data_IF_697460867527
#
_entry.id   IF_697460867527
#
_cell.length_a   1.000
_cell.length_b   1.000
_cell.length_c   1.000
_cell.angle_alpha   90.00
_cell.angle_beta   90.00
_cell.angle_gamma   90.00
#
_symmetry.space_group_name_H-M   'P 1'
#
loop_
_entity.id
_entity.type
_entity.pdbx_description
1 polymer ?
#
# COMPACT_ATOMS: atom_id res chain seq x y z
N UNK A 1 -38.16 -4.71 1.75
CA UNK A 1 -38.25 -3.57 1.79
C UNK A 1 -36.82 -2.96 1.38
N UNK A 2 -36.43 -2.02 0.62
CA UNK A 2 -34.81 -2.15 0.49
C UNK A 2 -34.33 -1.28 1.29
N UNK A 3 -33.39 -1.83 1.81
CA UNK A 3 -32.54 -1.34 3.07
C UNK A 3 -30.94 -0.60 2.49
N UNK A 4 -31.75 0.48 2.79
CA UNK A 4 -30.56 1.69 2.55
C UNK A 4 -29.49 1.53 3.08
N UNK A 5 -28.35 0.64 2.22
CA UNK A 5 -27.02 0.30 2.90
C UNK A 5 -26.26 1.78 2.67
N UNK A 6 -26.79 3.13 3.62
CA UNK A 6 -25.94 3.83 4.00
C UNK A 6 -24.61 4.21 4.32
N UNK A 7 -23.21 4.27 3.65
CA UNK A 7 -21.82 4.07 4.44
C UNK A 7 -22.01 5.69 5.12
N UNK A 8 -21.77 5.16 6.58
CA UNK A 8 -21.21 6.81 7.02
C UNK A 8 -20.45 7.22 7.68
N UNK A 9 -20.32 7.78 7.69
CA UNK A 9 -18.74 7.90 7.75
C UNK A 9 -18.23 9.55 8.71
N UNK A 10 -17.91 9.51 10.61
CA UNK A 10 -17.99 10.54 11.03
C UNK A 10 -16.70 10.85 11.59
N UNK A 11 -16.32 12.30 11.58
CA UNK A 11 -14.98 12.56 11.94
C UNK A 11 -15.34 12.95 13.50
N UNK A 12 -14.74 11.92 14.47
CA UNK A 12 -14.69 11.67 15.90
C UNK A 12 -14.20 12.64 16.63
N UNK A 13 -13.04 13.47 16.26
CA UNK A 13 -12.10 14.23 16.85
C UNK A 13 -11.12 15.20 15.65
N UNK A 14 -11.20 16.59 15.82
CA UNK A 14 -10.40 17.54 15.00
C UNK A 14 -10.35 18.39 16.16
N UNK A 15 -8.81 18.56 16.61
CA UNK A 15 -8.27 19.35 17.03
C UNK A 15 -6.93 19.96 16.37
N UNK A 16 -6.66 21.56 16.72
CA UNK A 16 -5.46 21.73 16.09
C UNK A 16 -4.81 22.83 16.65
N UNK A 17 -3.68 23.34 16.98
CA UNK A 17 -2.81 24.53 18.08
C UNK A 17 -2.08 24.85 16.96
N UNK A 18 -2.13 26.20 16.97
CA UNK A 18 -0.68 26.88 16.44
C UNK A 18 -0.44 28.14 17.51
N UNK A 19 0.66 28.03 18.02
CA UNK A 19 1.65 28.84 18.47
C UNK A 19 2.59 29.30 17.82
N UNK A 20 2.75 30.80 17.86
CA UNK A 20 4.05 31.45 17.74
C UNK A 20 4.98 30.70 18.75
N UNK A 21 5.99 30.35 18.82
CA UNK A 21 7.10 30.20 19.63
C UNK A 21 8.63 31.23 19.35
N UNK A 22 8.84 32.19 18.21
CA UNK A 22 9.97 32.74 18.41
C UNK A 22 9.74 33.52 17.26
N UNK A 23 9.96 34.70 17.24
CA UNK A 23 10.18 35.46 16.27
C UNK A 23 8.30 35.56 15.33
N UNK A 24 8.86 35.59 13.98
CA UNK A 24 7.87 34.81 13.07
C UNK A 24 7.18 33.48 12.80
N UNK A 25 7.72 32.40 13.99
CA UNK A 25 7.64 31.30 14.11
C UNK A 25 6.62 30.37 14.25
N UNK A 26 5.84 30.00 13.65
CA UNK A 26 5.20 29.43 14.42
C UNK A 26 5.27 27.24 14.30
N UNK A 27 4.43 27.03 14.91
CA UNK A 27 4.46 25.58 15.03
C UNK A 27 3.02 25.40 15.82
N UNK A 28 2.78 24.44 14.74
CA UNK A 28 1.23 23.91 14.72
C UNK A 28 1.28 22.35 14.96
N UNK A 29 0.44 21.85 15.70
CA UNK A 29 -0.26 20.39 16.05
C UNK A 29 -0.96 20.03 15.55
N UNK A 30 -1.71 18.85 14.85
CA UNK A 30 -2.82 18.68 14.54
C UNK A 30 -3.11 17.13 15.10
N UNK A 31 -4.15 16.69 14.90
CA UNK A 31 -4.97 15.45 15.50
C UNK A 31 -5.98 15.60 14.75
N UNK A 32 -6.26 14.31 14.16
CA UNK A 32 -7.44 14.10 13.44
C UNK A 32 -7.79 12.53 13.46
N UNK A 33 -8.68 12.12 13.79
CA UNK A 33 -9.38 11.05 14.10
C UNK A 33 -11.39 10.93 13.46
N UNK A 34 -11.15 9.51 12.69
CA UNK A 34 -12.20 9.72 11.97
C UNK A 34 -12.24 8.14 11.91
N UNK A 35 -13.74 7.81 12.55
CA UNK A 35 -14.09 6.14 12.16
C UNK A 35 -15.44 5.79 11.40
N UNK A 36 -15.13 5.11 10.96
CA UNK A 36 -16.58 4.64 9.63
C UNK A 36 -17.54 3.78 10.18
N UNK A 37 -18.75 4.30 10.49
CA UNK A 37 -19.66 3.45 11.35
C UNK A 37 -20.18 1.90 10.38
N UNK A 38 -20.45 2.20 8.99
CA UNK A 38 -20.76 1.13 8.14
C UNK A 38 -19.37 0.79 7.23
N UNK A 39 -18.65 -0.15 6.91
CA UNK A 39 -17.32 0.10 5.81
C UNK A 39 -18.67 -0.81 4.31
N UNK A 40 -17.54 -0.35 3.24
CA UNK A 40 -18.21 -1.46 2.21
C UNK A 40 -17.34 -2.57 2.88
N UNK A 41 -18.32 -3.15 2.59
CA UNK A 41 -18.08 -5.22 2.16
C UNK A 41 -18.82 -5.63 0.99
N UNK A 42 -18.11 -6.23 0.21
CA UNK A 42 -18.79 -7.23 -1.16
C UNK A 42 -17.92 -8.88 -0.62
N UNK A 43 -19.24 -9.31 -0.77
CA UNK A 43 -18.85 -11.00 -0.86
C UNK A 43 -19.98 -11.41 -2.18
N UNK A 44 -19.35 -12.67 -2.34
CA UNK A 44 -19.95 -13.26 -3.57
C UNK A 44 -20.88 -14.48 -3.30
N UNK A 45 -22.43 -14.08 -3.20
CA UNK A 45 -23.26 -14.71 -3.04
C UNK A 45 -23.15 -16.38 -3.82
N UNK A 46 -22.72 -16.33 -5.01
CA UNK A 46 -22.15 -17.25 -5.74
C UNK A 46 -21.44 -18.60 -5.11
N UNK A 47 -20.19 -18.38 -4.18
CA UNK A 47 -19.48 -18.76 -3.85
C UNK A 47 -19.79 -20.09 -2.53
N UNK A 48 -19.13 -21.09 -2.80
CA UNK A 48 -19.44 -21.90 -2.02
C UNK A 48 -18.90 -22.05 -0.59
N UNK A 49 -18.54 -21.89 0.64
CA UNK A 49 -17.65 -22.25 1.80
C UNK A 49 -16.57 -23.47 1.25
N UNK A 50 -15.34 -22.96 2.00
CA UNK A 50 -14.90 -23.56 2.26
C UNK A 50 -15.19 -25.30 3.13
N UNK A 51 -14.30 -26.53 2.78
CA UNK A 51 -14.68 -27.95 2.84
C UNK A 51 -13.88 -28.34 3.83
N UNK A 52 -12.77 -27.99 3.67
CA UNK A 52 -11.32 -29.14 4.40
C UNK A 52 -10.76 -27.61 5.11
N UNK A 53 -9.79 -28.26 5.79
CA UNK A 53 -9.12 -27.20 6.76
C UNK A 53 -7.35 -27.55 6.06
N UNK A 54 -6.34 -27.03 6.17
CA UNK A 54 -4.94 -27.81 5.79
C UNK A 54 -4.36 -27.84 7.43
N UNK A 55 -3.19 -29.18 6.99
CA UNK A 55 -2.73 -29.45 8.32
C UNK A 55 -1.25 -29.00 8.51
N UNK A 56 -0.92 -29.35 9.56
CA UNK A 56 0.43 -28.16 10.08
C UNK A 56 0.31 -26.89 10.26
N UNK A 57 1.28 -25.77 10.16
CA UNK A 57 1.09 -24.84 11.37
C UNK A 57 0.67 -23.63 10.57
N UNK A 58 0.15 -23.70 9.42
CA UNK A 58 -1.31 -23.10 8.78
C UNK A 58 -2.63 -23.79 8.53
N UNK A 59 -3.06 -23.62 9.38
CA UNK A 59 -4.53 -24.63 9.28
C UNK A 59 -5.74 -23.60 8.43
N UNK A 60 -5.38 -22.85 7.44
CA UNK A 60 -6.36 -22.20 6.58
C UNK A 60 -7.19 -23.27 6.35
N UNK A 61 -8.45 -22.51 6.11
CA UNK A 61 -9.54 -22.95 5.10
C UNK A 61 -9.21 -23.46 4.12
N UNK A 62 -9.45 -24.33 3.20
CA UNK A 62 -9.73 -25.01 2.11
C UNK A 62 -10.49 -25.59 1.31
N UNK A 63 -10.79 -24.65 -0.13
CA UNK A 63 -11.62 -24.68 -1.37
C UNK A 63 -11.76 -26.09 -1.68
N UNK A 64 -13.19 -26.35 -2.41
CA UNK A 64 -13.11 -27.23 -2.91
C UNK A 64 -13.14 -27.32 -4.41
N UNK A 65 -12.16 -26.09 -5.13
CA UNK A 65 -11.75 -25.67 -5.99
C UNK A 65 -10.22 -26.04 -6.26
N UNK A 66 -9.64 -26.62 -5.11
CA UNK A 66 -7.96 -26.59 -5.16
C UNK A 66 -7.86 -27.99 -5.87
N UNK A 67 -6.91 -27.56 -6.80
CA UNK A 67 -6.59 -28.66 -8.02
C UNK A 67 -7.13 -28.77 -8.44
N UNK A 68 -8.23 -28.10 -8.89
CA UNK A 68 -8.92 -28.32 -10.04
C UNK A 68 -8.88 -26.89 -11.17
N UNK A 69 -9.64 -26.96 -12.51
CA UNK A 69 -9.52 -26.26 -13.47
C UNK A 69 -10.89 -26.27 -14.32
N UNK A 70 -11.13 -24.68 -14.68
CA UNK A 70 -12.38 -24.69 -15.98
C UNK A 70 -13.48 -24.96 -14.92
N UNK A 71 -14.38 -25.57 -15.97
CA UNK A 71 -15.37 -26.36 -15.70
C UNK A 71 -15.46 -27.11 -14.30
N UNK A 72 -14.50 -27.91 -13.97
CA UNK A 72 -14.38 -28.65 -12.60
C UNK A 72 -14.79 -27.90 -11.58
N UNK A 73 -13.51 -26.66 -11.93
CA UNK A 73 -13.52 -25.77 -10.60
C UNK A 73 -14.64 -25.34 -10.52
N UNK A 74 -15.35 -24.47 -11.09
CA UNK A 74 -16.46 -23.50 -11.32
C UNK A 74 -17.59 -24.26 -10.76
N UNK A 75 -17.69 -25.82 -10.96
CA UNK A 75 -18.72 -26.51 -10.61
C UNK A 75 -18.65 -26.51 -8.78
N UNK A 76 -17.20 -26.78 -8.68
CA UNK A 76 -17.02 -27.02 -7.45
C UNK A 76 -17.18 -26.07 -6.10
N UNK A 77 -16.58 -24.92 -7.25
CA UNK A 77 -16.81 -23.64 -6.17
C UNK A 77 -18.18 -22.80 -5.92
N UNK A 78 -18.73 -22.68 -7.29
CA UNK A 78 -20.13 -22.09 -7.50
C UNK A 78 -21.69 -22.93 -6.72
N UNK A 79 -22.50 -21.92 -6.29
CA UNK A 79 -23.87 -22.60 -6.17
C UNK A 79 -24.52 -23.10 -7.07
N UNK A 80 -24.46 -22.05 -8.50
CA UNK A 80 -24.74 -22.16 -9.72
C UNK A 80 -23.65 -22.10 -10.97
N UNK A 81 -22.80 -22.73 -11.45
CA UNK A 81 -22.21 -22.58 -11.92
C UNK A 81 -22.35 -21.75 -13.38
N UNK A 82 -23.50 -21.80 -14.17
CA UNK A 82 -23.51 -20.72 -15.12
C UNK A 82 -23.85 -19.26 -14.84
N UNK A 83 -24.13 -18.73 -13.44
CA UNK A 83 -23.27 -17.53 -12.70
C UNK A 83 -22.12 -17.43 -12.25
N UNK A 84 -21.03 -16.76 -13.94
CA UNK A 84 -19.89 -16.36 -13.25
C UNK A 84 -19.68 -15.70 -12.38
N UNK A 85 -20.38 -14.61 -11.38
CA UNK A 85 -20.43 -13.65 -10.48
C UNK A 85 -21.34 -12.86 -9.84
N UNK A 86 -21.19 -12.88 -8.46
CA UNK A 86 -22.81 -12.39 -7.77
C UNK A 86 -22.39 -11.99 -6.84
N UNK A 87 -21.65 -10.79 -6.61
CA UNK A 87 -21.52 -9.98 -6.15
C UNK A 87 -22.39 -9.03 -5.78
N UNK A 88 -22.40 -8.87 -3.95
CA UNK A 88 -23.55 -8.31 -3.42
C UNK A 88 -22.45 -7.21 -2.73
N UNK A 89 -23.03 -6.33 -2.37
CA UNK A 89 -22.70 -4.90 -1.46
C UNK A 89 -23.34 -5.21 -0.19
N UNK A 90 -23.20 -5.10 1.20
CA UNK A 90 -23.16 -5.23 2.21
C UNK A 90 -22.28 -3.64 3.20
N UNK A 91 -23.47 -3.58 4.76
CA UNK A 91 -22.18 -2.90 5.57
C UNK A 91 -21.55 -4.22 6.43
N UNK A 92 -20.42 -3.33 6.21
CA UNK A 92 -19.03 -4.26 7.08
C UNK A 92 -18.43 -3.42 8.38
N UNK A 93 -18.13 -4.29 8.83
CA UNK A 93 -17.52 -3.80 10.35
C UNK A 93 -16.94 -2.77 10.57
N UNK A 94 -16.77 -1.92 11.22
CA UNK A 94 -15.89 -0.56 11.85
C UNK A 94 -14.66 -0.75 11.07
N UNK A 95 -14.50 0.24 10.96
CA UNK A 95 -12.73 1.37 10.24
C UNK A 95 -12.44 2.71 10.77
N UNK A 96 -11.45 2.81 10.44
CA UNK A 96 -10.99 4.36 10.66
C UNK A 96 -9.89 4.93 10.23
N UNK A 97 -9.30 6.27 10.81
CA UNK A 97 -7.97 6.64 9.86
C UNK A 97 -7.98 7.92 11.52
N UNK A 98 -6.78 7.75 12.20
CA UNK A 98 -5.98 8.66 12.70
C UNK A 98 -4.82 9.84 11.81
N UNK A 99 -5.08 10.86 11.43
CA UNK A 99 -3.61 11.65 11.47
C UNK A 99 -3.31 12.71 12.13
N UNK A 100 -1.54 12.66 12.33
CA UNK A 100 -1.18 13.44 13.77
C UNK A 100 -0.14 14.45 12.70
N UNK A 101 -0.06 16.31 12.36
CA UNK A 101 0.49 16.83 11.73
C UNK A 101 1.28 17.29 12.61
N UNK A 102 2.72 17.34 12.72
CA UNK A 102 3.14 18.61 13.42
C UNK A 102 4.14 19.38 12.08
N UNK A 103 3.80 20.65 12.03
CA UNK A 103 4.49 21.43 11.17
C UNK A 103 5.22 22.67 11.94
N UNK A 104 6.59 22.99 11.85
CA UNK A 104 7.07 24.23 11.85
C UNK A 104 7.14 25.61 10.38
N UNK A 105 6.56 26.21 10.95
CA UNK A 105 6.97 27.73 9.49
C UNK A 105 7.80 29.25 9.94
N UNK A 106 7.78 29.27 9.52
CA UNK A 106 8.48 31.09 9.33
C UNK A 106 7.88 31.28 7.88
N UNK A 107 6.31 32.45 7.90
CA UNK A 107 5.63 32.81 6.60
C UNK A 107 6.78 33.21 5.97
N UNK A 108 6.76 33.41 4.61
CA UNK A 108 7.03 34.40 3.29
C UNK A 108 6.64 35.55 3.74
N UNK A 109 7.09 36.75 4.29
CA UNK A 109 6.49 38.09 4.27
C UNK A 109 6.95 38.65 2.58
N UNK A 110 6.58 39.88 2.85
CA UNK A 110 6.63 40.91 1.75
C UNK A 110 8.36 40.63 1.22
N UNK A 111 9.06 40.68 1.87
CA UNK A 111 10.66 40.27 1.72
C UNK A 111 11.12 39.49 2.05
N UNK A 112 12.51 38.60 1.41
CA UNK A 112 13.07 37.66 1.91
C UNK A 112 13.08 36.23 2.30
N UNK A 113 12.93 35.70 2.90
CA UNK A 113 13.28 34.39 3.19
C UNK A 113 11.96 33.94 4.26
N UNK A 114 11.10 32.88 4.05
CA UNK A 114 10.36 31.68 4.47
C UNK A 114 10.30 30.33 4.10
N UNK A 115 9.77 29.81 4.84
CA UNK A 115 9.84 28.09 4.83
C UNK A 115 9.04 27.37 5.93
N UNK A 116 8.92 26.15 5.42
CA UNK A 116 7.84 25.25 6.34
C UNK A 116 8.26 23.78 6.20
N UNK A 117 8.06 23.07 7.27
CA UNK A 117 8.84 22.06 7.33
C UNK A 117 7.34 21.13 8.25
N UNK A 118 6.79 20.16 7.87
CA UNK A 118 5.40 19.13 7.83
C UNK A 118 5.78 17.83 8.13
N UNK A 119 5.48 17.16 9.04
CA UNK A 119 4.99 15.61 9.09
C UNK A 119 4.04 15.48 9.68
N UNK A 120 3.40 14.70 8.69
CA UNK A 120 2.00 13.53 8.85
C UNK A 120 2.67 12.43 9.61
N UNK A 121 2.15 12.16 10.68
CA UNK A 121 1.98 10.39 10.75
C UNK A 121 0.45 9.73 10.75
N UNK A 122 0.12 8.68 9.87
CA UNK A 122 -1.06 8.52 9.26
C UNK A 122 -1.39 6.64 10.35
N UNK A 123 -2.20 6.51 10.48
CA UNK A 123 -3.01 5.28 10.78
C UNK A 123 -4.33 4.90 10.04
N UNK A 124 -4.36 4.30 9.05
CA UNK A 124 -5.63 3.84 8.39
C UNK A 124 -6.15 1.90 8.07
N UNK A 125 -7.48 2.21 8.98
CA UNK A 125 -7.61 0.38 8.93
C UNK A 125 -8.71 0.71 8.38
N UNK A 126 -9.27 -0.22 7.26
CA UNK A 126 -10.42 -0.25 6.84
C UNK A 126 -10.75 -2.10 6.65
N UNK A 127 -11.97 -2.82 6.38
CA UNK A 127 -12.90 -3.80 6.48
C UNK A 127 -12.39 -4.54 4.70
N UNK A 128 -12.50 -3.15 3.58
CA UNK A 128 -12.55 -3.47 2.39
C UNK A 128 -11.86 -1.97 1.54
N UNK A 129 -10.85 -2.18 0.81
CA UNK A 129 -10.85 -0.81 0.50
C UNK A 129 -11.18 -1.14 -0.89
N UNK A 130 -12.34 -0.64 -1.49
CA UNK A 130 -13.51 -0.82 -2.62
C UNK A 130 -12.45 -0.58 -3.87
N UNK A 131 -12.13 -1.12 -4.97
CA UNK A 131 -11.79 -0.71 -5.72
C UNK A 131 -13.16 0.03 -7.15
N UNK A 132 -12.95 0.14 -7.95
CA UNK A 132 -14.24 0.50 -9.15
C UNK A 132 -15.43 -0.23 -9.62
N UNK A 133 -14.93 -1.45 -9.14
CA UNK A 133 -16.21 -2.47 -9.47
C UNK A 133 -16.85 -3.28 -7.95
N UNK A 134 -17.43 -3.99 -7.76
CA UNK A 134 -18.32 -4.68 -6.65
C UNK A 134 -17.15 -6.01 -6.79
N UNK A 135 -17.05 -6.36 -8.12
CA UNK A 135 -16.53 -7.97 -8.28
C UNK A 135 -14.73 -7.95 -8.34
N UNK A 136 -14.52 -6.51 -8.98
CA UNK A 136 -12.77 -6.54 -8.46
C UNK A 136 -12.75 -6.00 -7.35
N UNK A 137 -13.76 -5.26 -6.62
CA UNK A 137 -12.79 -5.15 -4.82
C UNK A 137 -13.20 -6.55 -3.87
N UNK A 138 -14.27 -7.58 -4.39
CA UNK A 138 -14.04 -8.82 -3.71
C UNK A 138 -13.38 -9.36 -3.83
N UNK A 139 -12.76 -9.34 -5.42
CA UNK A 139 -11.51 -10.92 -5.84
C UNK A 139 -10.23 -9.57 -5.42
N UNK A 140 -10.05 -8.72 -5.12
CA UNK A 140 -8.81 -8.08 -5.22
C UNK A 140 -8.12 -7.68 -3.37
N UNK A 141 -9.17 -8.01 -2.98
CA UNK A 141 -8.69 -8.43 -1.55
C UNK A 141 -7.57 -9.57 -0.71
N UNK A 142 -6.96 -9.43 -0.28
CA UNK A 142 -6.34 -10.41 0.20
C UNK A 142 -6.69 -10.96 1.50
N UNK A 143 -6.58 -12.31 1.67
CA UNK A 143 -7.31 -13.01 2.84
C UNK A 143 -6.92 -14.17 3.10
N UNK A 144 -7.25 -14.47 4.29
CA UNK A 144 -6.56 -16.13 4.42
C UNK A 144 -7.52 -17.09 4.54
N UNK A 145 -9.20 -16.84 4.97
CA UNK A 145 -10.08 -17.20 5.06
C UNK A 145 -11.12 -17.37 4.08
N UNK A 146 -10.49 -16.81 2.44
CA UNK A 146 -11.47 -16.82 1.39
C UNK A 146 -11.86 -15.23 1.34
N UNK A 147 -12.24 -14.86 0.36
CA UNK A 147 -12.71 -13.31 0.36
C UNK A 147 -14.27 -13.01 1.07
N UNK A 148 -15.14 -14.07 1.23
CA UNK A 148 -16.15 -14.10 1.35
C UNK A 148 -16.27 -13.52 2.95
N UNK A 149 -14.99 -14.11 3.21
CA UNK A 149 -14.66 -14.07 5.37
C UNK A 149 -13.19 -13.27 5.91
N UNK A 150 -13.12 -12.38 5.40
CA UNK A 150 -12.08 -11.31 5.43
C UNK A 150 -12.01 -9.93 6.44
N UNK A 151 -11.07 -9.79 7.22
CA UNK A 151 -10.90 -9.16 8.65
C UNK A 151 -10.51 -7.67 8.13
N UNK A 152 -10.35 -7.02 9.54
CA UNK A 152 -9.83 -5.29 9.45
C UNK A 152 -8.59 -5.41 9.24
N UNK A 153 -8.00 -4.90 8.35
CA UNK A 153 -6.57 -4.78 7.93
C UNK A 153 -6.22 -3.38 7.55
N UNK A 154 -4.85 -3.13 7.59
CA UNK A 154 -4.54 -1.52 7.14
C UNK A 154 -5.30 -1.29 5.71
N UNK A 155 -5.27 0.11 5.25
CA UNK A 155 -6.50 0.83 4.15
C UNK A 155 -4.89 0.69 3.19
N UNK A 156 -5.36 0.45 2.07
CA UNK A 156 -4.39 0.78 0.69
C UNK A 156 -4.20 2.35 0.40
N UNK A 157 -4.85 2.96 1.13
CA UNK A 157 -4.80 4.29 1.04
C UNK A 157 -3.70 4.68 1.96
N UNK A 158 -3.19 4.33 2.63
CA UNK A 158 -2.86 4.47 4.06
C UNK A 158 -1.18 5.05 3.58
N UNK A 159 -0.90 6.49 3.97
CA UNK A 159 0.28 7.22 3.81
C UNK A 159 0.32 7.12 5.04
N UNK A 160 1.46 6.04 5.74
CA UNK A 160 1.66 6.59 7.21
C UNK A 160 2.96 7.45 7.57
N UNK A 161 3.70 7.36 7.13
CA UNK A 161 4.76 8.98 7.19
C UNK A 161 4.75 9.72 5.63
N UNK A 162 4.37 11.34 5.74
CA UNK A 162 4.50 12.29 4.99
C UNK A 162 5.64 13.09 5.23
N UNK A 163 6.09 13.33 5.07
CA UNK A 163 7.01 14.62 5.31
C UNK A 163 7.14 15.94 3.98
N UNK A 164 6.54 16.49 4.38
CA UNK A 164 7.06 18.31 3.14
C UNK A 164 7.44 19.12 4.11
N UNK A 165 7.89 19.98 3.01
CA UNK A 165 8.14 21.41 3.36
C UNK A 165 8.51 22.34 2.18
N UNK A 166 8.44 23.96 2.13
CA UNK A 166 9.04 24.40 1.39
C UNK A 166 10.15 25.39 1.55
N UNK A 167 10.53 25.83 0.82
CA UNK A 167 11.67 27.23 1.22
C UNK A 167 11.18 28.15 -0.09
N UNK A 168 11.00 29.24 0.31
CA UNK A 168 11.01 30.36 -0.76
C UNK A 168 11.82 31.43 -0.38
N UNK A 169 12.44 32.05 -1.18
CA UNK A 169 12.82 33.51 -0.94
C UNK A 169 12.30 34.70 -1.97
N UNK A 170 12.01 35.76 -1.50
CA UNK A 170 11.55 36.69 -2.78
C UNK A 170 12.00 38.57 -2.38
N UNK A 171 12.74 38.47 -3.32
CA UNK A 171 13.86 39.51 -3.21
C UNK A 171 12.73 41.08 -4.87
N UNK A 172 12.99 42.05 -3.76
CA UNK A 172 12.29 43.04 -4.78
C UNK A 172 13.70 43.18 -5.44
N UNK A 173 12.99 43.89 -6.11
CA UNK A 173 13.66 44.47 -7.45
C UNK A 173 13.34 46.18 -7.55
N UNK A 174 13.96 46.77 -6.74
CA UNK A 174 13.25 48.31 -6.98
C UNK A 174 11.71 48.33 -6.50
N UNK A 175 10.84 49.63 -7.55
CA UNK A 175 9.85 49.71 -6.90
C UNK A 175 8.52 49.26 -8.11
N UNK A 176 9.13 48.16 -8.97
CA UNK A 176 8.19 47.95 -9.95
C UNK A 176 8.41 46.24 -10.36
N UNK A 177 9.40 45.56 -9.57
CA UNK A 177 9.32 44.06 -9.83
C UNK A 177 10.15 43.22 -8.69
N UNK A 178 9.72 42.14 -8.87
CA UNK A 178 9.84 41.39 -7.70
C UNK A 178 10.39 39.74 -8.23
N UNK A 179 11.30 39.05 -7.62
CA UNK A 179 12.01 37.90 -8.22
C UNK A 179 11.63 37.00 -7.22
N UNK A 180 10.69 35.48 -6.95
CA UNK A 180 10.18 34.60 -6.13
C UNK A 180 11.05 33.52 -6.64
N UNK A 181 12.15 32.38 -5.86
CA UNK A 181 12.20 31.32 -5.84
C UNK A 181 11.61 30.36 -4.77
N UNK A 182 10.87 29.27 -5.16
CA UNK A 182 10.36 27.98 -4.28
C UNK A 182 11.12 26.96 -4.79
N UNK A 183 11.32 26.23 -3.49
CA UNK A 183 11.68 24.97 -3.54
C UNK A 183 10.94 24.19 -2.23
N UNK A 184 10.20 23.13 -3.10
CA UNK A 184 9.11 22.11 -2.44
C UNK A 184 9.80 20.63 -2.21
N UNK A 185 9.61 20.22 -1.55
CA UNK A 185 10.37 19.31 -1.19
C UNK A 185 8.98 17.99 -0.27
N UNK A 186 8.63 16.86 -1.20
CA UNK A 186 8.03 15.85 -0.54
C UNK A 186 8.97 14.35 -0.16
N UNK A 187 8.90 13.91 1.06
CA UNK A 187 9.35 12.03 0.98
C UNK A 187 7.59 11.55 1.94
N UNK A 188 7.17 10.51 1.02
CA UNK A 188 6.92 9.79 1.51
C UNK A 188 6.54 8.11 0.97
N UNK A 189 5.92 7.29 1.80
CA UNK A 189 5.63 5.97 1.46
C UNK A 189 4.97 6.21 0.12
N UNK A 190 5.24 5.10 -0.76
CA UNK A 190 4.54 4.79 -2.34
C UNK A 190 3.18 4.23 -2.05
N UNK A 191 2.68 3.97 -1.01
CA UNK A 191 1.49 2.96 -0.44
C UNK A 191 2.01 1.48 -0.21
N UNK A 192 1.62 0.77 0.70
CA UNK A 192 0.82 -0.47 1.57
C UNK A 192 1.39 -1.54 0.14
N UNK A 193 1.41 -3.09 0.99
CA UNK A 193 1.49 -4.36 -0.17
C UNK A 193 1.26 -4.96 0.98
N UNK A 194 0.57 -6.30 0.45
CA UNK A 194 0.87 -7.72 0.92
C UNK A 194 1.50 -8.51 0.64
N UNK A 195 2.21 -9.67 1.21
CA UNK A 195 3.16 -10.60 0.93
C UNK A 195 1.78 -11.82 0.86
N UNK A 196 1.45 -12.46 -0.18
CA UNK A 196 0.74 -13.54 -0.65
C UNK A 196 1.81 -14.39 -1.54
N UNK A 197 0.94 -16.06 -1.58
CA UNK A 197 1.13 -16.65 -2.34
C UNK A 197 1.49 -16.65 -3.79
N UNK A 198 2.11 -16.70 -4.78
CA UNK A 198 1.55 -17.07 -6.20
C UNK A 198 0.99 -18.18 -6.56
N UNK A 199 -0.32 -17.42 -7.65
CA UNK A 199 -0.87 -18.55 -7.46
C UNK A 199 -2.37 -18.52 -6.71
N UNK A 200 -3.45 -19.54 -6.55
CA UNK A 200 -4.62 -19.67 -5.81
C UNK A 200 -4.25 -20.96 -4.61
N UNK A 201 -3.54 -20.55 -3.30
CA UNK A 201 -2.86 -21.58 -2.38
C UNK A 201 -4.32 -22.56 -1.64
N UNK A 202 -5.33 -21.98 -1.57
CA UNK A 202 -6.72 -22.55 -0.78
C UNK A 202 -7.67 -22.41 -1.47
N UNK A 203 -7.27 -22.85 -3.38
CA UNK A 203 -8.34 -23.47 -3.67
C UNK A 203 -9.73 -22.29 -4.28
N UNK A 204 -9.94 -21.07 -3.83
CA UNK A 204 -10.77 -20.38 -4.11
C UNK A 204 -11.51 -20.04 -5.56
N UNK A 205 -10.55 -20.42 -6.13
CA UNK A 205 -10.53 -19.40 -7.64
C UNK A 205 -10.17 -18.27 -7.59
N UNK A 206 -9.33 -17.78 -7.07
CA UNK A 206 -8.60 -16.87 -6.94
C UNK A 206 -7.18 -16.77 -6.94
N UNK A 207 -6.45 -15.74 -7.79
CA UNK A 207 -5.21 -15.85 -7.72
C UNK A 207 -4.76 -14.80 -7.18
N UNK A 208 -3.59 -14.96 -6.20
CA UNK A 208 -2.63 -13.83 -5.71
C UNK A 208 -3.05 -13.36 -4.75
N UNK A 209 -4.43 -13.67 -4.23
CA UNK A 209 -4.90 -13.28 -2.91
C UNK A 209 -4.73 -13.47 -1.48
N UNK A 210 -3.91 -14.80 -1.52
CA UNK A 210 -3.85 -15.40 -0.21
C UNK A 210 -2.87 -14.96 0.53
N UNK A 211 -3.09 -14.43 1.42
CA UNK A 211 -2.30 -13.70 2.56
C UNK A 211 -0.26 -15.10 2.52
N UNK A 212 0.10 -14.22 3.16
CA UNK A 212 1.46 -15.83 3.17
C UNK A 212 1.57 -16.13 4.63
N UNK A 213 1.74 -17.35 4.58
CA UNK A 213 2.59 -17.47 5.83
C UNK A 213 3.86 -17.79 6.15
N UNK A 214 4.40 -17.03 7.35
CA UNK A 214 5.79 -17.10 6.84
C UNK A 214 6.37 -18.32 8.14
N UNK A 215 6.96 -19.09 7.90
CA UNK A 215 7.13 -20.64 8.49
C UNK A 215 8.47 -20.05 9.55
N UNK A 216 8.39 -20.80 11.35
CA UNK A 216 8.91 -20.18 12.06
C UNK A 216 10.45 -20.56 11.77
N UNK A 217 11.02 -21.83 10.90
CA UNK A 217 12.31 -22.07 10.55
C UNK A 217 12.08 -23.20 8.98
N UNK A 218 13.42 -23.51 9.00
CA UNK A 218 12.77 -24.61 8.03
C UNK A 218 12.61 -25.93 8.29
N UNK A 219 12.20 -26.30 9.22
CA UNK A 219 11.37 -27.06 9.83
C UNK A 219 9.32 -27.23 8.80
N UNK A 220 9.22 -25.77 9.21
CA UNK A 220 8.01 -26.01 8.63
C UNK A 220 7.77 -25.80 7.44
N UNK A 221 9.03 -25.66 6.42
CA UNK A 221 9.38 -25.99 5.08
C UNK A 221 8.88 -26.96 4.31
N UNK A 222 7.92 -27.08 3.86
CA UNK A 222 7.42 -28.38 3.15
C UNK A 222 7.52 -28.38 1.56
N UNK A 223 8.71 -27.89 0.86
CA UNK A 223 9.29 -28.13 -0.40
C UNK A 223 9.10 -29.27 -1.42
N UNK A 224 8.98 -29.12 -2.94
CA UNK A 224 8.80 -29.64 -3.63
C UNK A 224 10.23 -29.48 -4.70
N UNK A 225 11.14 -30.61 -4.93
CA UNK A 225 11.71 -29.95 -6.01
C UNK A 225 11.55 -29.26 -7.40
N UNK A 226 12.47 -28.26 -7.68
CA UNK A 226 12.26 -28.17 -8.92
C UNK A 226 13.40 -28.60 -10.17
N UNK A 227 12.58 -29.13 -10.67
CA UNK A 227 13.25 -29.52 -12.40
C UNK A 227 13.63 -28.77 -12.95
N UNK A 228 14.43 -28.84 -13.74
CA UNK A 228 15.35 -27.91 -14.64
C UNK A 228 14.36 -27.58 -15.94
N UNK A 229 14.06 -25.72 -16.24
CA UNK A 229 13.23 -26.06 -16.89
C UNK A 229 13.63 -24.51 -18.22
N UNK A 230 13.44 -24.71 -19.47
CA UNK A 230 14.38 -24.22 -20.50
C UNK A 230 15.58 -23.50 -19.75
N UNK A 231 16.02 -21.89 -19.54
CA UNK A 231 17.13 -22.03 -19.07
C UNK A 231 17.25 -21.82 -17.84
N UNK A 232 16.13 -22.38 -16.90
CA UNK A 232 16.63 -22.31 -15.61
C UNK A 232 16.67 -23.67 -15.10
N UNK A 233 18.04 -23.80 -14.29
CA UNK A 233 18.75 -25.02 -13.50
C UNK A 233 17.33 -25.54 -12.67
N UNK A 234 17.11 -26.58 -12.51
CA UNK A 234 17.04 -27.61 -11.18
C UNK A 234 17.31 -26.68 -9.99
N UNK A 235 16.47 -26.72 -9.07
CA UNK A 235 17.20 -26.03 -7.78
C UNK A 235 16.07 -27.44 -6.85
N UNK A 236 17.41 -27.25 -6.11
CA UNK A 236 16.48 -28.29 -4.67
C UNK A 236 15.93 -28.14 -3.22
N UNK A 237 15.40 -29.21 -2.58
CA UNK A 237 15.00 -28.31 -1.49
C UNK A 237 15.46 -27.97 -0.59
N UNK A 238 17.03 -28.21 -0.40
CA UNK A 238 17.45 -27.32 0.67
C UNK A 238 17.77 -26.29 0.05
N UNK A 239 18.02 -25.76 -0.96
CA UNK A 239 18.37 -24.70 -2.26
C UNK A 239 17.13 -23.53 -1.63
N UNK A 240 16.01 -24.35 -2.12
CA UNK A 240 14.64 -23.61 -1.73
C UNK A 240 14.63 -23.19 0.11
N UNK A 241 15.12 -24.01 0.22
CA UNK A 241 14.48 -23.27 2.23
C UNK A 241 15.71 -22.54 2.21
N UNK A 242 16.95 -22.53 1.90
CA UNK A 242 17.82 -21.60 2.50
C UNK A 242 17.95 -20.17 1.81
N UNK A 243 17.03 -20.29 0.29
CA UNK A 243 17.10 -18.68 -0.27
C UNK A 243 15.79 -18.43 0.34
N UNK A 244 14.50 -18.88 0.70
CA UNK A 244 13.61 -18.49 1.44
C UNK A 244 13.99 -17.84 2.79
N UNK A 245 14.65 -18.49 3.56
CA UNK A 245 14.74 -17.94 4.88
C UNK A 245 15.65 -17.09 4.56
N UNK A 246 16.50 -16.57 3.99
CA UNK A 246 17.62 -15.55 3.69
C UNK A 246 16.48 -14.14 2.98
N UNK A 247 15.35 -14.45 1.97
CA UNK A 247 14.81 -13.62 1.64
C UNK A 247 13.74 -13.27 2.92
N UNK A 248 13.43 -14.20 3.76
CA UNK A 248 12.44 -13.92 5.24
C UNK A 248 13.65 -12.55 6.38
N UNK A 249 14.90 -13.29 6.41
CA UNK A 249 15.56 -12.54 7.19
C UNK A 249 16.41 -11.17 6.55
N UNK A 250 16.32 -11.01 5.31
CA UNK A 250 16.63 -9.58 4.79
C UNK A 250 15.29 -8.34 5.35
N UNK A 251 13.86 -9.13 5.17
CA UNK A 251 13.24 -7.99 5.31
C UNK A 251 12.69 -8.19 7.06
N UNK A 252 12.66 -6.65 7.12
CA UNK A 252 12.11 -6.27 8.87
C UNK A 252 10.59 -6.67 9.22
N UNK A 253 10.04 -6.72 7.74
CA UNK A 253 8.43 -7.24 8.08
C UNK A 253 8.20 -8.47 8.56
N UNK A 254 8.77 -9.46 6.96
CA UNK A 254 8.70 -10.67 7.03
C UNK A 254 9.27 -11.61 8.37
N UNK A 255 10.49 -10.83 8.77
CA UNK A 255 11.35 -11.56 10.37
C UNK A 255 10.39 -11.26 11.28
N UNK A 256 9.75 -10.43 11.49
CA UNK A 256 8.42 -10.30 12.66
C UNK A 256 7.54 -11.18 12.38
N UNK A 257 7.51 -11.39 11.52
CA UNK A 257 6.08 -12.51 10.86
C UNK A 257 6.20 -14.14 10.87
N UNK A 258 7.71 -14.28 11.24
CA UNK A 258 7.92 -15.96 11.69
C UNK A 258 7.10 -16.63 12.33
N UNK A 259 6.39 -17.46 11.71
CA UNK A 259 5.33 -18.33 12.52
C UNK A 259 3.86 -17.60 12.94
N UNK A 260 3.74 -17.09 12.00
CA UNK A 260 2.50 -16.42 11.44
C UNK A 260 1.96 -15.91 10.26
N UNK A 261 0.51 -15.85 9.38
CA UNK A 261 0.39 -15.14 8.29
C UNK A 261 0.57 -13.74 7.91
N UNK A 262 1.26 -13.63 6.94
CA UNK A 262 1.07 -11.75 6.70
C UNK A 262 0.12 -10.89 7.10
N UNK A 263 -0.05 -9.72 7.28
CA UNK A 263 -1.17 -8.77 7.70
C UNK A 263 -1.35 -8.35 6.11
N UNK A 264 -2.86 -8.35 5.77
CA UNK A 264 -2.88 -7.20 4.55
C UNK A 264 -2.52 -6.08 4.87
N UNK A 265 -1.77 -5.47 3.43
CA UNK A 265 -1.23 -4.45 3.52
C UNK A 265 0.12 -3.76 4.80
N UNK A 266 0.54 -5.03 5.13
CA UNK A 266 1.74 -4.96 6.48
C UNK A 266 2.91 -4.13 5.80
N UNK A 267 3.44 -4.39 4.94
CA UNK A 267 4.22 -3.83 4.24
C UNK A 267 4.60 -2.32 3.57
N UNK A 268 5.24 -1.79 3.10
CA UNK A 268 5.55 -0.47 2.48
C UNK A 268 6.16 -0.72 1.00
N UNK A 269 5.88 -0.11 0.28
CA UNK A 269 6.41 0.39 -1.08
C UNK A 269 7.90 1.21 -0.69
N UNK A 270 8.79 1.51 -1.06
CA UNK A 270 10.03 2.26 -0.89
C UNK A 270 9.97 3.52 -0.79
N UNK A 271 10.03 4.87 0.12
CA UNK A 271 9.99 5.85 0.39
C UNK A 271 10.77 6.69 -1.35
N UNK A 272 9.62 7.62 -1.52
CA UNK A 272 10.18 8.59 -2.64
C UNK A 272 10.37 9.72 -2.10
N UNK A 273 11.70 10.25 -2.48
CA UNK A 273 11.57 12.08 -2.13
C UNK A 273 11.64 12.96 -3.29
N UNK A 274 10.79 13.98 -3.94
CA UNK A 274 10.91 14.41 -4.78
C UNK A 274 11.12 16.25 -4.38
N UNK A 275 11.70 17.13 -5.16
CA UNK A 275 12.11 18.33 -5.13
C UNK A 275 11.62 18.98 -5.93
N UNK A 276 10.59 19.68 -6.21
CA UNK A 276 10.08 20.82 -7.35
C UNK A 276 10.64 22.39 -7.50
N UNK A 277 10.87 22.74 -8.20
CA UNK A 277 11.39 23.76 -8.32
C UNK A 277 10.60 25.09 -9.18
N UNK A 278 10.53 26.42 -8.63
CA UNK A 278 9.50 27.23 -9.34
C UNK A 278 10.26 28.54 -9.19
N UNK A 279 10.15 29.26 -10.16
CA UNK A 279 11.04 30.90 -10.56
C UNK A 279 9.66 31.02 -10.50
N UNK A 280 9.05 32.76 -9.84
CA UNK A 280 8.29 33.82 -10.47
C UNK A 280 9.12 35.56 -10.64
N UNK A 281 8.73 35.52 -11.94
CA UNK A 281 8.78 37.44 -11.55
C UNK A 281 7.38 38.00 -11.56
N UNK A 282 7.42 38.65 -10.52
CA UNK A 282 6.57 39.85 -10.58
C UNK A 282 7.00 40.91 -11.07
N UNK A 283 6.39 41.92 -12.13
CA UNK A 283 6.24 42.92 -12.61
C UNK A 283 5.07 43.92 -12.66
N UNK A 284 4.99 44.62 -11.35
CA UNK A 284 4.23 45.94 -10.58
C UNK A 284 4.11 47.07 -11.25
N UNK A 285 3.21 47.63 -11.24
CA UNK A 285 2.76 49.17 -11.47
C UNK A 285 1.80 49.88 -10.92
N UNK A 286 1.82 50.92 -10.48
CA UNK A 286 0.27 51.73 -9.78
C UNK A 286 -0.30 52.43 -10.71
N UNK A 287 -1.10 52.13 -11.82
CA UNK A 287 -2.28 52.71 -12.95
C UNK A 287 -3.11 53.79 -12.27
N UNK A 288 -3.39 54.95 -12.13
CA UNK A 288 -4.03 55.47 -10.96
C UNK A 288 -3.99 55.23 -9.76
N UNK A 289 -4.98 54.77 -8.98
CA UNK A 289 -5.30 54.41 -7.55
C UNK A 289 -5.06 52.64 -7.30
N UNK A 290 -4.55 52.44 -8.29
CA UNK A 290 -4.74 50.57 -8.29
C UNK A 290 -3.29 50.25 -8.66
N UNK A 291 -2.90 49.32 -8.28
CA UNK A 291 -1.60 48.50 -8.42
C UNK A 291 -1.70 47.33 -9.55
N UNK A 292 -1.46 47.40 -10.37
CA UNK A 292 -1.13 46.42 -11.84
C UNK A 292 -0.17 45.25 -11.45
N UNK A 293 -0.23 44.57 -11.53
CA UNK A 293 0.96 42.77 -11.33
C UNK A 293 0.57 42.22 -12.66
N UNK A 294 1.77 41.77 -13.47
CA UNK A 294 1.91 40.74 -14.17
C UNK A 294 3.20 39.69 -13.86
N UNK A 295 2.44 38.53 -13.93
CA UNK A 295 3.36 36.99 -13.01
C UNK A 295 3.89 36.87 -14.13
N UNK A 296 5.10 35.83 -14.28
CA UNK A 296 5.47 34.91 -15.17
C UNK A 296 6.18 34.08 -14.18
N UNK A 297 5.66 33.13 -14.41
CA UNK A 297 6.34 32.01 -13.28
C UNK A 297 6.80 30.38 -14.70
N UNK A 298 7.92 29.83 -13.79
CA UNK A 298 8.85 28.69 -14.65
C UNK A 298 8.54 27.65 -13.53
N UNK A 299 8.15 26.37 -13.79
CA UNK A 299 8.06 25.86 -12.87
C UNK A 299 9.06 24.31 -13.29
N UNK A 300 10.20 23.65 -12.65
CA UNK A 300 10.48 22.49 -12.70
C UNK A 300 10.31 21.09 -12.29
N UNK A 301 9.41 20.13 -12.31
CA UNK A 301 8.88 19.31 -11.63
C UNK A 301 9.94 18.05 -11.78
N UNK A 302 10.37 17.69 -10.56
CA UNK A 302 11.35 16.61 -10.04
C UNK A 302 12.52 17.69 -9.95
N UNK A 303 12.92 18.33 -9.79
CA UNK A 303 14.15 18.76 -10.08
C UNK A 303 15.71 18.29 -9.97
N UNK A 304 15.03 17.41 -8.74
CA UNK A 304 16.24 16.38 -8.35
C UNK A 304 16.79 15.48 -9.97
N UNK A 305 15.49 15.06 -10.29
CA UNK A 305 15.61 14.02 -11.54
C UNK A 305 17.09 14.95 -12.39
N UNK A 306 16.48 16.15 -12.51
CA UNK A 306 17.00 16.98 -14.04
C UNK A 306 18.09 16.90 -13.59
N UNK A 307 18.85 17.05 -12.18
CA UNK A 307 20.30 16.87 -11.96
C UNK A 307 20.91 15.08 -11.79
N UNK A 308 20.02 14.71 -11.40
CA UNK A 308 20.41 13.36 -11.18
C UNK A 308 19.41 12.54 -11.96
N UNK A 309 19.07 11.43 -12.58
CA UNK A 309 18.55 10.45 -13.00
C UNK A 309 18.01 9.43 -12.50
N UNK A 310 18.79 9.28 -11.45
CA UNK A 310 18.46 8.49 -9.81
C UNK A 310 17.16 8.95 -8.84
N UNK A 311 17.72 10.57 -9.10
CA UNK A 311 17.07 11.14 -7.77
C UNK A 311 15.56 11.69 -7.84
N UNK A 312 14.31 11.11 -7.20
CA UNK A 312 13.26 11.51 -7.76
C UNK A 312 12.32 10.04 -8.22
N UNK A 313 12.89 9.21 -8.21
CA UNK A 313 12.17 8.09 -9.18
C UNK A 313 11.89 7.25 -8.01
N UNK A 314 10.86 6.41 -8.52
CA UNK A 314 9.70 5.08 -7.89
C UNK A 314 10.84 4.06 -7.97
N UNK A 315 10.90 3.87 -6.67
CA UNK A 315 11.47 2.01 -6.64
C UNK A 315 10.34 1.21 -6.04
N UNK A 316 10.55 -0.18 -6.52
CA UNK A 316 9.30 -1.02 -6.13
C UNK A 316 10.13 -2.18 -5.74
N UNK A 317 9.38 -3.02 -5.00
CA UNK A 317 9.33 -4.02 -4.37
C UNK A 317 9.43 -5.20 -5.35
N UNK A 318 10.79 -6.01 -5.94
CA UNK A 318 10.72 -6.60 -6.75
C UNK A 318 9.88 -7.89 -6.99
N UNK A 319 9.17 -8.90 -5.73
CA UNK A 319 8.35 -9.83 -5.23
C UNK A 319 8.00 -9.22 -4.21
N UNK A 320 6.27 -9.49 -4.20
CA UNK A 320 5.73 -9.66 -3.06
C UNK A 320 5.20 -10.98 -3.04
N UNK A 321 5.03 -12.03 -4.16
CA UNK A 321 4.94 -13.40 -3.61
C UNK A 321 5.55 -14.64 -4.37
N UNK A 322 6.74 -14.85 -2.95
CA UNK A 322 7.76 -15.44 -3.00
C UNK A 322 7.80 -16.98 -3.10
N UNK A 323 6.23 -17.58 -2.77
CA UNK A 323 6.19 -18.98 -2.74
C UNK A 323 4.74 -19.16 -3.63
N UNK A 324 4.97 -20.42 -4.70
CA UNK A 324 3.88 -20.56 -5.07
C UNK A 324 3.35 -21.86 -4.28
N UNK A 325 2.09 -21.95 -4.53
CA UNK A 325 1.41 -23.15 -4.00
C UNK A 325 1.23 -24.25 -5.33
N UNK A 326 2.15 -25.64 -4.98
CA UNK A 326 2.42 -26.91 -5.50
C UNK A 326 1.46 -27.76 -5.28
N UNK A 327 0.65 -27.85 -4.38
CA UNK A 327 -0.13 -28.59 -3.91
C UNK A 327 -0.66 -28.92 -2.58
N UNK A 328 -1.18 -30.04 -2.52
CA UNK A 328 -1.21 -30.88 -0.92
C UNK A 328 -0.72 -31.99 -0.88
N UNK A 329 0.16 -32.46 -0.14
CA UNK A 329 0.81 -33.68 0.65
C UNK A 329 -0.46 -34.74 0.59
N UNK A 330 -0.01 -35.95 0.74
CA UNK A 330 -1.30 -37.02 1.73
C UNK A 330 -1.46 -37.04 2.91
N UNK A 331 -0.99 -35.85 4.07
CA UNK A 331 -1.10 -35.71 4.82
C UNK A 331 -2.08 -34.43 5.04
N UNK A 332 -2.41 -33.81 3.67
CA UNK A 332 -3.14 -32.68 4.45
C UNK A 332 -2.10 -31.22 4.65
N UNK A 333 -0.99 -31.68 4.29
CA UNK A 333 -0.18 -30.39 4.34
C UNK A 333 0.25 -29.72 3.46
N UNK A 334 0.21 -28.23 2.60
CA UNK A 334 0.67 -27.75 1.56
C UNK A 334 1.82 -28.23 1.62
N UNK A 335 1.99 -28.29 -0.20
CA UNK A 335 3.44 -28.60 -0.80
C UNK A 335 3.52 -27.17 -1.30
N UNK A 336 4.75 -26.66 -1.22
CA UNK A 336 5.31 -24.97 -1.95
C UNK A 336 6.25 -25.55 -2.75
N UNK A 337 6.81 -24.45 -3.50
CA UNK A 337 7.85 -23.92 -4.23
C UNK A 337 8.34 -22.66 -4.05
N UNK A 338 9.42 -22.45 -4.28
CA UNK A 338 10.27 -20.84 -4.47
C UNK A 338 9.52 -20.52 -6.17
N UNK A 339 8.90 -19.23 -5.88
CA UNK A 339 8.26 -18.58 -7.29
C UNK A 339 9.65 -18.08 -8.01
N UNK A 340 9.20 -18.16 -9.75
CA UNK A 340 10.47 -17.78 -10.56
C UNK A 340 10.97 -16.52 -10.55
N UNK A 341 10.40 -15.50 -9.54
CA UNK A 341 10.08 -14.35 -9.38
C UNK A 341 11.66 -14.33 -8.14
N UNK A 342 11.57 -14.79 -7.11
CA UNK A 342 12.66 -15.14 -6.11
C UNK A 342 14.00 -15.67 -6.78
N UNK A 343 13.79 -16.37 -7.49
CA UNK A 343 15.13 -17.08 -7.93
C UNK A 343 16.15 -16.25 -9.28
N UNK A 344 15.70 -14.97 -9.56
CA UNK A 344 16.31 -13.78 -10.32
C UNK A 344 17.11 -12.89 -9.07
N UNK A 345 17.04 -12.90 -7.83
CA UNK A 345 17.58 -11.37 -6.93
C UNK A 345 19.06 -12.14 -6.73
N UNK A 346 19.59 -12.05 -7.84
CA UNK A 346 21.31 -12.15 -7.71
C UNK A 346 22.01 -11.32 -7.33
N UNK A 347 21.77 -9.78 -7.64
CA UNK A 347 21.85 -8.59 -6.93
C UNK A 347 20.78 -7.21 -7.06
N UNK A 348 20.80 -7.14 -5.55
CA UNK A 348 20.05 -6.13 -5.12
C UNK A 348 21.43 -4.79 -4.80
N UNK A 349 21.28 -4.23 -5.71
CA UNK A 349 22.05 -3.35 -5.38
C UNK A 349 21.35 -2.37 -4.87
N UNK A 350 21.76 -1.78 -3.76
CA UNK A 350 20.98 -0.44 -2.88
C UNK A 350 21.38 0.72 -3.25
#
# INVERSE_FOLDING_TARGET
MQALHQILVYQLLNIAIDQKIFKDIVLTGELIYTQSLNNINYYNANQRPATAFFNGPDGRPRFPGLGLSGTAQANALRFNPKISDATVMESGPLGGSLAATVKIEKPTKSKGLGWMAAYTFTRARDFMSAGSIASSSWTGIQSVRGNNSTDIAFSDNEIRNRVIGNINYRIELGNSAALQFSLFGQSQNQGRFSYTYSGDMNGDGLNGNDLMYVPRDQSEMNFVAQNASGSAPAVTVQQQKDAFDAFINQDPYLSKMRGKVTERNGSFQPYIVRFDLSTQLELFRNIGKNKHTIQIRADIFNFGNLINNAAGVSNFVNTFNPLTAAGVDANGVPLLATASTMLLIEKVQV
#
